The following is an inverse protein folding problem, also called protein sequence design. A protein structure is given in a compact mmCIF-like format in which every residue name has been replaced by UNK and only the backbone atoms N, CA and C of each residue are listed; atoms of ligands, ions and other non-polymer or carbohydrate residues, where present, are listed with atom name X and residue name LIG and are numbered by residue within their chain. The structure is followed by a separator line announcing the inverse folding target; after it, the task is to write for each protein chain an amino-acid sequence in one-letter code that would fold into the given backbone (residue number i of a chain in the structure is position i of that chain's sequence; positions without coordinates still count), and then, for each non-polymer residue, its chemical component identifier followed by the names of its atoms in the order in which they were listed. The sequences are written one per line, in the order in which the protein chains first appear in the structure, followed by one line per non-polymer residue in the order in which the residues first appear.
data_IF_734339433007
#
_entry.id   IF_734339433007
#
_cell.length_a   1.000
_cell.length_b   1.000
_cell.length_c   1.000
_cell.angle_alpha   90.00
_cell.angle_beta   90.00
_cell.angle_gamma   90.00
#
_symmetry.space_group_name_H-M   'P 1'
#
loop_
_entity.id
_entity.type
_entity.pdbx_description
1 polymer ?
#
# COMPACT_ATOMS: atom_id res chain seq x y z
N UNK A 1 -20.07 27.02 -29.14
CA UNK A 1 -20.68 25.82 -29.06
C UNK A 1 -19.50 24.56 -28.71
N UNK A 2 -18.20 24.39 -29.73
CA UNK A 2 -18.00 23.22 -29.60
C UNK A 2 -16.38 23.15 -28.98
N UNK A 3 -15.92 24.41 -28.78
CA UNK A 3 -14.73 24.38 -27.79
C UNK A 3 -14.79 23.80 -26.33
N UNK A 4 -16.26 24.56 -25.87
CA UNK A 4 -16.26 24.18 -24.74
C UNK A 4 -16.97 22.60 -23.83
N UNK A 5 -17.55 22.33 -25.14
CA UNK A 5 -17.44 20.41 -25.12
C UNK A 5 -16.28 19.54 -24.67
N UNK A 6 -15.64 20.32 -26.29
CA UNK A 6 -14.35 19.51 -25.59
C UNK A 6 -13.57 19.59 -24.34
N UNK A 7 -13.32 20.96 -23.37
CA UNK A 7 -12.79 20.86 -22.89
C UNK A 7 -13.70 20.51 -21.80
N UNK A 8 -14.85 20.44 -21.26
CA UNK A 8 -15.40 19.39 -20.72
C UNK A 8 -15.55 17.64 -20.40
N UNK A 9 -15.21 17.28 -21.85
CA UNK A 9 -14.83 15.76 -22.19
C UNK A 9 -13.27 15.42 -21.64
N UNK A 10 -12.70 16.83 -22.14
CA UNK A 10 -11.35 16.45 -21.60
C UNK A 10 -11.12 16.41 -20.02
N UNK A 11 -11.67 17.11 -19.46
CA UNK A 11 -12.15 17.81 -17.83
C UNK A 11 -12.63 16.00 -16.79
N UNK A 12 -13.62 15.85 -17.53
CA UNK A 12 -14.19 14.28 -17.17
C UNK A 12 -12.97 13.22 -17.47
N UNK A 13 -12.46 13.09 -18.68
CA UNK A 13 -11.62 12.28 -18.30
C UNK A 13 -9.80 12.31 -17.56
N UNK A 14 -10.12 13.19 -17.47
CA UNK A 14 -8.94 13.80 -15.83
C UNK A 14 -9.48 13.56 -14.80
N UNK A 15 -10.82 13.87 -14.80
CA UNK A 15 -11.23 13.24 -13.54
C UNK A 15 -11.66 11.78 -13.03
N UNK A 16 -12.02 10.81 -14.25
CA UNK A 16 -12.11 9.92 -13.98
C UNK A 16 -10.78 9.27 -13.56
N UNK A 17 -9.52 9.49 -14.32
CA UNK A 17 -8.15 8.92 -14.14
C UNK A 17 -7.99 9.14 -12.68
N UNK A 18 -8.32 10.25 -11.71
CA UNK A 18 -7.87 10.59 -10.44
C UNK A 18 -8.82 10.19 -9.78
N UNK A 19 -9.74 9.70 -10.13
CA UNK A 19 -10.75 8.77 -8.85
C UNK A 19 -10.10 7.60 -8.93
N UNK A 20 -9.72 6.76 -9.98
CA UNK A 20 -9.35 6.00 -9.93
C UNK A 20 -8.19 5.83 -9.48
N UNK A 21 -7.00 6.50 -9.35
CA UNK A 21 -5.85 6.56 -8.54
C UNK A 21 -6.32 6.61 -7.47
N UNK A 22 -6.98 7.45 -6.89
CA UNK A 22 -7.22 7.95 -5.50
C UNK A 22 -8.20 6.36 -4.60
N UNK A 23 -9.05 5.81 -5.45
CA UNK A 23 -9.17 4.75 -4.96
C UNK A 23 -8.49 3.46 -5.03
N UNK A 24 -7.83 3.21 -6.12
CA UNK A 24 -6.51 2.16 -6.14
C UNK A 24 -5.57 2.38 -4.86
N UNK A 25 -5.29 3.79 -4.25
CA UNK A 25 -4.60 4.17 -3.30
C UNK A 25 -5.21 4.08 -2.04
N UNK A 26 -6.61 3.77 -1.88
CA UNK A 26 -6.94 4.03 -0.38
C UNK A 26 -6.85 2.39 -0.53
N UNK A 27 -7.33 1.36 -1.14
CA UNK A 27 -6.89 0.03 -1.20
C UNK A 27 -5.57 -0.37 -0.69
N UNK A 28 -4.53 0.36 -1.47
CA UNK A 28 -3.64 0.09 -1.09
C UNK A 28 -3.07 0.74 0.84
N UNK A 29 -3.45 1.70 1.06
CA UNK A 29 -3.89 2.39 2.14
C UNK A 29 -4.00 1.31 3.31
N UNK A 30 -5.23 0.98 3.31
CA UNK A 30 -5.42 -0.32 3.61
C UNK A 30 -4.67 -1.09 3.93
N UNK A 31 -3.97 -2.03 3.17
CA UNK A 31 -3.21 -2.96 3.38
C UNK A 31 -1.77 -3.09 3.73
N UNK A 32 -1.62 -1.58 3.42
CA UNK A 32 -0.11 -0.43 4.56
C UNK A 32 -0.36 -0.93 5.78
N UNK A 33 -1.72 -0.47 6.27
CA UNK A 33 -2.22 -0.54 7.96
C UNK A 33 -2.57 -1.86 8.44
N UNK A 34 -2.88 -3.00 7.24
CA UNK A 34 -2.64 -4.25 8.14
C UNK A 34 -1.33 -4.79 8.27
N UNK A 35 -0.14 -4.42 7.46
CA UNK A 35 0.87 -4.84 7.30
C UNK A 35 1.41 -4.13 8.43
N UNK A 36 1.28 -2.68 8.86
CA UNK A 36 1.52 -2.47 10.16
C UNK A 36 0.76 -2.61 11.36
N UNK A 37 0.45 -3.39 11.48
CA UNK A 37 -0.69 -4.07 12.91
C UNK A 37 0.64 -4.85 13.06
N UNK A 38 0.17 -4.53 14.96
CA UNK A 38 0.75 -5.76 15.91
C UNK A 38 0.85 -6.95 15.38
N UNK A 39 0.28 -7.55 15.35
CA UNK A 39 -0.10 -9.01 14.70
C UNK A 39 1.04 -9.46 13.57
N UNK A 40 0.87 -8.44 12.56
CA UNK A 40 1.65 -8.49 11.79
C UNK A 40 3.01 -8.35 11.68
N UNK A 41 3.58 -7.48 12.80
CA UNK A 41 4.68 -6.93 13.27
C UNK A 41 5.56 -8.31 13.97
N UNK A 42 4.86 -9.00 14.89
CA UNK A 42 4.90 -9.95 15.72
C UNK A 42 5.43 -11.26 14.99
N UNK A 43 4.32 -11.52 13.78
CA UNK A 43 4.35 -12.42 12.71
C UNK A 43 6.12 -12.19 12.39
N UNK A 44 6.17 -11.15 11.36
CA UNK A 44 7.68 -11.03 10.97
C UNK A 44 8.72 -11.14 11.92
N UNK A 45 8.54 -10.67 13.16
CA UNK A 45 9.48 -11.06 13.80
C UNK A 45 9.98 -12.27 14.28
N UNK A 46 8.86 -13.14 14.43
CA UNK A 46 9.15 -14.22 14.86
C UNK A 46 9.59 -15.24 13.55
N UNK A 47 9.38 -15.05 12.79
CA UNK A 47 9.83 -15.06 11.01
C UNK A 47 11.51 -14.79 11.41
N UNK A 48 11.97 -13.52 11.41
CA UNK A 48 13.32 -13.20 11.47
C UNK A 48 14.08 -13.88 12.18
N UNK A 49 13.42 -14.06 13.18
CA UNK A 49 14.21 -14.47 15.00
C UNK A 49 14.20 -16.22 14.63
N UNK A 50 13.88 -16.85 13.46
CA UNK A 50 13.50 -17.93 13.28
C UNK A 50 14.59 -18.46 12.04
N UNK A 51 14.89 -17.33 11.37
CA UNK A 51 16.16 -17.61 10.34
C UNK A 51 17.28 -17.00 11.24
N UNK A 52 17.25 -15.88 12.24
CA UNK A 52 18.59 -15.52 12.87
C UNK A 52 19.29 -16.87 13.74
N UNK A 53 18.15 -17.28 14.37
CA UNK A 53 18.39 -18.79 15.00
C UNK A 53 19.52 -20.31 13.95
N UNK A 54 18.76 -20.40 13.14
CA UNK A 54 18.99 -21.13 11.87
C UNK A 54 20.64 -20.54 11.21
N UNK A 55 20.59 -19.51 11.19
CA UNK A 55 22.26 -18.77 10.88
C UNK A 55 23.24 -18.90 11.76
N UNK A 56 22.88 -19.61 13.23
CA UNK A 56 23.59 -19.50 14.45
C UNK A 56 24.00 -17.72 14.96
N UNK A 57 23.12 -16.94 14.96
CA UNK A 57 23.50 -15.92 15.40
C UNK A 57 22.37 -15.72 16.36
N UNK A 58 23.34 -16.20 17.65
CA UNK A 58 22.56 -16.28 19.22
C UNK A 58 22.59 -14.93 19.64
N UNK A 59 21.55 -14.57 20.50
CA UNK A 59 21.09 -13.18 21.32
C UNK A 59 21.06 -12.11 20.90
N UNK A 60 20.33 -11.92 19.50
CA UNK A 60 19.80 -10.82 18.99
C UNK A 60 17.96 -10.95 19.20
N UNK A 61 17.34 -10.22 19.84
CA UNK A 61 15.71 -9.63 20.16
C UNK A 61 15.12 -9.05 19.21
N UNK A 62 14.86 -8.81 18.55
CA UNK A 62 14.09 -8.04 17.66
C UNK A 62 12.30 -7.47 18.42
#
# INVERSE_FOLDING_TARGET
MNRLRHRAERGAVTAEYAIMIVGACAIGGVLVALLRSPAMQNALKSIINYGLKLAGVEGVHL
#
